data_IF_926227054090
#
_entry.id   IF_926227054090
#
_cell.length_a   1.000
_cell.length_b   1.000
_cell.length_c   1.000
_cell.angle_alpha   90.00
_cell.angle_beta   90.00
_cell.angle_gamma   90.00
#
_symmetry.space_group_name_H-M   'P 1'
#
loop_
_entity.id
_entity.type
_entity.pdbx_description
1 polymer ?
#
# COMPACT_ATOMS: atom_id res chain seq x y z
N UNK A 1 32.32 40.49 22.96
CA UNK A 1 33.73 39.83 22.51
C UNK A 1 33.71 38.02 22.59
N UNK A 2 33.01 37.31 22.95
CA UNK A 2 32.56 36.76 21.46
C UNK A 2 31.50 35.91 21.48
N UNK A 3 30.44 36.02 21.68
CA UNK A 3 29.72 35.37 19.49
C UNK A 3 29.34 33.95 19.62
N UNK A 4 27.96 34.21 19.04
CA UNK A 4 27.06 33.02 18.85
C UNK A 4 26.99 31.88 18.09
N UNK A 5 26.59 30.84 17.98
CA UNK A 5 26.35 30.09 17.05
C UNK A 5 27.16 29.10 16.25
N UNK A 6 26.89 27.99 15.89
CA UNK A 6 26.19 27.77 14.86
C UNK A 6 25.93 25.86 15.36
N UNK A 7 25.00 25.92 16.10
CA UNK A 7 24.46 24.46 15.42
C UNK A 7 24.15 23.57 13.89
N UNK A 8 24.94 22.61 13.62
CA UNK A 8 24.85 21.77 12.14
C UNK A 8 23.78 20.98 12.21
N UNK A 9 22.51 21.00 12.30
CA UNK A 9 21.49 20.50 12.40
C UNK A 9 21.50 19.80 10.59
N UNK A 10 21.95 19.12 9.62
CA UNK A 10 21.69 18.67 8.81
C UNK A 10 20.53 18.29 8.75
N UNK A 11 19.26 18.86 7.53
CA UNK A 11 18.57 18.39 7.67
C UNK A 11 17.74 16.93 7.32
N UNK A 12 16.90 16.56 7.34
CA UNK A 12 16.32 15.02 7.38
C UNK A 12 16.16 15.22 5.85
N UNK A 13 16.89 14.30 5.02
CA UNK A 13 16.36 13.69 3.65
C UNK A 13 15.07 13.37 3.41
N UNK A 14 14.61 14.31 2.95
CA UNK A 14 13.10 13.88 2.18
C UNK A 14 12.97 13.18 1.70
N UNK A 15 12.47 11.85 2.15
CA UNK A 15 12.05 10.80 1.61
C UNK A 15 10.40 11.04 0.55
N UNK A 16 10.71 11.70 -0.69
CA UNK A 16 9.61 11.06 -1.66
C UNK A 16 9.07 9.57 -1.64
N UNK A 17 7.44 9.69 -1.33
CA UNK A 17 6.93 8.43 -1.57
C UNK A 17 5.79 8.99 -2.72
N UNK A 18 5.99 7.96 -3.65
CA UNK A 18 4.95 7.82 -5.00
C UNK A 18 4.15 6.55 -4.54
N UNK A 19 2.36 7.79 -4.57
CA UNK A 19 1.54 6.42 -4.62
C UNK A 19 0.86 6.61 -5.99
N UNK A 20 1.13 5.20 -6.58
CA UNK A 20 0.92 5.10 -7.90
C UNK A 20 -0.62 4.31 -7.89
N UNK A 21 -1.61 5.09 -8.97
CA UNK A 21 -3.03 4.50 -8.80
C UNK A 21 -2.54 3.81 -9.95
N UNK A 22 -3.25 2.62 -9.80
CA UNK A 22 -3.40 1.50 -11.35
C UNK A 22 -4.60 2.34 -12.40
N UNK A 23 -4.71 2.03 -13.31
CA UNK A 23 -5.76 2.50 -14.09
C UNK A 23 -6.55 1.89 -14.80
N UNK A 24 -7.40 0.53 -13.63
CA UNK A 24 -8.19 -0.13 -13.88
C UNK A 24 -9.79 0.53 -13.49
N UNK A 25 -9.50 1.60 -12.44
CA UNK A 25 -10.66 2.02 -11.93
C UNK A 25 -11.76 3.06 -12.41
N UNK A 26 -11.88 3.74 -14.17
CA UNK A 26 -12.68 3.83 -14.58
C UNK A 26 -13.35 2.62 -15.40
N UNK A 27 -14.75 3.00 -15.03
CA UNK A 27 -15.87 2.09 -15.72
C UNK A 27 -16.72 3.22 -16.88
N UNK A 28 -15.65 2.38 -17.61
CA UNK A 28 -16.14 3.00 -19.44
C UNK A 28 -17.40 3.13 -19.31
N UNK A 29 -18.79 3.89 -19.36
CA UNK A 29 -19.89 3.36 -19.93
C UNK A 29 -19.81 2.67 -21.54
N UNK A 30 -20.29 1.54 -21.54
CA UNK A 30 -20.01 0.58 -23.02
C UNK A 30 -20.93 1.62 -24.41
N UNK A 31 -21.77 2.41 -24.08
CA UNK A 31 -22.82 2.85 -25.00
C UNK A 31 -22.00 3.77 -25.89
N UNK A 32 -20.40 4.42 -25.63
CA UNK A 32 -19.81 5.56 -26.08
C UNK A 32 -18.79 5.54 -26.67
N UNK A 33 -18.35 4.42 -27.14
CA UNK A 33 -17.58 3.59 -28.05
C UNK A 33 -17.50 3.95 -29.18
N UNK A 34 -17.15 5.25 -29.78
CA UNK A 34 -16.74 5.63 -31.17
C UNK A 34 -15.31 4.64 -31.55
N UNK A 35 -15.76 4.06 -32.87
CA UNK A 35 -14.60 2.97 -33.04
C UNK A 35 -13.14 3.67 -33.82
N UNK A 36 -12.32 4.08 -32.97
CA UNK A 36 -11.24 4.83 -33.28
C UNK A 36 -10.34 5.35 -32.01
N UNK A 37 -11.13 5.38 -30.44
CA UNK A 37 -10.21 5.72 -29.29
C UNK A 37 -9.24 5.14 -28.92
N UNK A 38 -8.16 5.13 -28.84
CA UNK A 38 -6.74 4.81 -27.97
C UNK A 38 -7.31 5.19 -26.83
N UNK A 39 -6.70 4.32 -25.65
CA UNK A 39 -6.73 4.24 -24.50
C UNK A 39 -5.89 6.11 -24.07
N UNK A 40 -6.39 6.80 -23.54
CA UNK A 40 -5.36 7.69 -23.25
C UNK A 40 -3.93 6.91 -22.36
N UNK A 41 -2.77 6.99 -22.84
CA UNK A 41 -2.36 6.43 -21.48
C UNK A 41 -1.67 7.37 -20.42
N UNK A 42 -1.99 8.40 -20.38
CA UNK A 42 -1.28 10.18 -19.71
C UNK A 42 -1.97 10.32 -18.52
N UNK A 43 -2.29 9.75 -17.87
CA UNK A 43 -2.15 10.06 -16.13
C UNK A 43 -0.94 10.32 -15.45
N UNK A 44 -0.33 11.27 -15.72
CA UNK A 44 0.97 11.96 -14.99
C UNK A 44 0.71 12.04 -13.69
N UNK A 45 1.58 11.00 -13.05
CA UNK A 45 2.11 10.94 -11.74
C UNK A 45 1.54 12.00 -11.04
N UNK A 46 0.47 11.63 -9.38
CA UNK A 46 0.77 12.58 -8.45
C UNK A 46 1.59 12.45 -7.45
N UNK A 47 1.76 13.47 -7.52
CA UNK A 47 3.18 13.43 -6.04
C UNK A 47 2.92 13.91 -4.91
N UNK A 48 3.09 13.67 -3.74
CA UNK A 48 2.96 14.15 -2.74
C UNK A 48 3.16 14.06 -1.56
N UNK A 49 3.99 15.63 -1.19
CA UNK A 49 5.22 15.18 0.20
C UNK A 49 4.59 15.84 1.56
N UNK A 50 5.03 14.90 2.25
CA UNK A 50 4.95 15.06 4.02
C UNK A 50 5.51 15.01 4.57
N UNK A 51 5.44 15.47 5.67
CA UNK A 51 6.77 16.29 6.85
C UNK A 51 7.33 14.97 7.02
N UNK A 52 6.93 13.76 7.33
CA UNK A 52 7.67 12.36 7.83
C UNK A 52 6.54 11.05 7.11
N UNK A 53 7.59 10.15 7.75
CA UNK A 53 7.21 8.81 7.17
C UNK A 53 5.81 8.11 7.93
N UNK A 54 5.77 8.91 9.64
CA UNK A 54 4.30 8.69 10.09
C UNK A 54 2.72 9.29 9.15
N UNK A 55 3.48 10.37 8.64
CA UNK A 55 2.15 11.46 7.89
C UNK A 55 2.15 10.59 6.04
N UNK A 56 3.09 10.26 5.60
CA UNK A 56 3.10 8.95 5.08
C UNK A 56 2.13 7.93 4.67
N UNK A 57 2.50 7.21 5.89
CA UNK A 57 1.71 5.63 6.19
C UNK A 57 -0.19 6.08 6.92
N UNK A 58 -0.15 7.34 7.30
CA UNK A 58 -1.56 7.87 7.34
C UNK A 58 -2.24 8.07 6.45
N UNK A 59 -1.66 9.04 5.64
CA UNK A 59 -2.08 9.32 3.94
C UNK A 59 -2.07 8.09 3.37
N UNK A 60 -1.42 7.39 3.09
CA UNK A 60 -1.04 5.80 2.82
C UNK A 60 -2.40 4.99 2.77
N UNK A 61 -3.06 4.40 4.36
CA UNK A 61 -3.83 4.06 5.07
C UNK A 61 -5.70 5.04 4.67
N UNK A 62 -5.53 6.47 4.78
CA UNK A 62 -6.78 7.00 4.11
C UNK A 62 -6.91 6.64 2.74
N UNK A 63 -6.04 6.60 2.11
CA UNK A 63 -6.43 6.77 0.72
C UNK A 63 -6.74 5.09 0.11
N UNK A 64 -5.87 3.83 1.06
CA UNK A 64 -6.82 3.04 1.23
C UNK A 64 -8.27 2.53 1.25
N UNK A 65 -8.31 3.14 2.23
CA UNK A 65 -9.47 3.08 3.15
C UNK A 65 -10.78 4.04 2.10
N UNK A 66 -10.42 5.22 1.22
CA UNK A 66 -11.13 5.56 0.95
C UNK A 66 -11.48 4.98 -0.81
N UNK A 67 -10.49 4.13 -1.41
CA UNK A 67 -10.16 3.54 -2.66
C UNK A 67 -11.10 1.99 -2.45
N UNK A 68 -10.97 1.46 -1.01
CA UNK A 68 -12.12 0.24 -0.58
C UNK A 68 -13.52 0.39 -1.46
N UNK A 69 -14.27 0.93 -0.86
CA UNK A 69 -15.66 1.06 -0.84
C UNK A 69 -15.93 1.44 -2.37
N UNK A 70 -15.17 2.33 -3.32
CA UNK A 70 -15.37 2.43 -4.40
C UNK A 70 -15.44 0.61 -5.23
N UNK A 71 -13.91 0.18 -4.94
CA UNK A 71 -13.72 -0.94 -5.53
C UNK A 71 -15.39 -2.05 -5.18
N UNK A 72 -15.03 -2.53 -4.24
CA UNK A 72 -16.09 -3.47 -3.77
C UNK A 72 -17.42 -3.13 -4.09
N UNK A 73 -17.94 -1.91 -4.31
CA UNK A 73 -19.09 -1.93 -5.21
C UNK A 73 -19.13 -1.79 -6.35
N UNK A 74 -17.56 -1.43 -7.18
CA UNK A 74 -17.94 -1.90 -8.34
C UNK A 74 -17.19 -3.34 -9.03
N UNK A 75 -16.52 -4.08 -8.15
CA UNK A 75 -16.58 -5.93 -8.66
C UNK A 75 -16.20 -6.30 -7.56
N UNK A 76 -17.26 -6.00 -6.79
CA UNK A 76 -17.77 -7.11 -5.29
C UNK A 76 -16.73 -7.52 -4.54
N UNK A 77 -15.53 -7.21 -4.53
CA UNK A 77 -14.00 -7.38 -3.97
C UNK A 77 -12.69 -6.06 -4.47
N UNK A 78 -11.98 -6.04 -3.51
CA UNK A 78 -10.69 -5.05 -2.91
C UNK A 78 -9.63 -5.43 -3.51
N UNK A 79 -8.59 -5.62 -4.02
CA UNK A 79 -7.29 -6.43 -3.59
C UNK A 79 -6.18 -5.33 -3.56
N UNK A 80 -5.21 -5.64 -2.92
CA UNK A 80 -4.02 -4.91 -2.58
C UNK A 80 -3.06 -5.72 -2.44
N UNK A 81 -2.21 -5.19 -2.80
CA UNK A 81 -1.11 -5.60 -2.90
C UNK A 81 0.42 -5.33 -2.08
N UNK A 82 0.83 -5.78 -0.95
CA UNK A 82 1.55 -5.51 -0.05
C UNK A 82 2.87 -5.51 -0.47
N UNK A 83 3.63 -5.06 0.35
CA UNK A 83 5.47 -4.45 0.14
C UNK A 83 5.72 -4.39 1.58
N UNK A 84 7.12 -5.07 1.48
CA UNK A 84 7.78 -5.03 2.58
C UNK A 84 8.75 -3.28 3.20
N UNK A 85 9.20 -3.08 4.34
CA UNK A 85 9.76 -2.19 4.90
C UNK A 85 8.70 -1.41 6.12
N UNK A 86 9.40 -0.49 6.17
CA UNK A 86 8.64 0.25 8.09
C UNK A 86 7.89 1.15 7.69
N UNK A 87 7.58 2.07 5.92
CA UNK A 87 6.54 2.88 6.01
C UNK A 87 5.07 1.90 5.73
N UNK A 88 5.09 0.67 5.08
CA UNK A 88 4.13 -0.16 4.98
C UNK A 88 3.84 -0.96 5.81
N UNK A 89 4.52 -1.06 6.55
CA UNK A 89 4.24 -1.92 8.29
C UNK A 89 3.30 -0.74 8.96
N UNK A 90 3.92 0.44 9.48
CA UNK A 90 3.19 1.37 10.12
C UNK A 90 1.47 1.47 8.92
N UNK A 91 1.37 1.95 8.16
CA UNK A 91 0.07 1.90 6.99
C UNK A 91 -0.60 0.67 7.79
N UNK A 92 -0.27 -0.96 7.60
CA UNK A 92 -0.84 -1.94 7.99
C UNK A 92 -1.56 -2.26 9.70
N UNK A 93 -0.41 -1.20 10.18
CA UNK A 93 -0.81 -1.67 11.81
C UNK A 93 -2.33 -0.36 11.55
N UNK A 94 -2.33 0.88 11.33
CA UNK A 94 -3.46 1.61 10.89
C UNK A 94 -4.65 1.00 10.44
N UNK A 95 -4.17 0.27 9.61
CA UNK A 95 -5.60 -0.27 8.72
C UNK A 95 -6.02 -1.10 9.63
N UNK A 96 -5.45 -2.11 10.58
CA UNK A 96 -5.96 -2.99 11.12
C UNK A 96 -6.70 -2.86 12.50
N UNK A 97 -6.37 -1.62 12.78
CA UNK A 97 -7.20 -0.22 13.92
C UNK A 97 -8.19 0.09 13.36
N UNK A 98 -8.36 0.36 11.94
CA UNK A 98 -9.58 1.36 11.36
C UNK A 98 -11.21 1.03 11.65
N UNK A 99 -11.08 -0.53 11.86
CA UNK A 99 -12.41 -0.87 12.24
C UNK A 99 -13.33 -1.19 10.68
N UNK A 100 -12.35 -1.01 9.39
CA UNK A 100 -13.24 -1.27 7.99
C UNK A 100 -13.48 -3.33 7.98
N UNK A 101 -14.83 -2.93 7.21
CA UNK A 101 -14.91 -4.62 7.07
C UNK A 101 -13.67 -5.23 6.31
N UNK A 102 -13.02 -6.03 6.16
CA UNK A 102 -12.29 -6.80 5.18
C UNK A 102 -12.58 -7.90 4.56
N UNK A 103 -14.21 -8.59 4.92
CA UNK A 103 -14.57 -9.80 4.34
C UNK A 103 -14.23 -9.80 2.79
N UNK A 104 -14.37 -8.62 2.29
CA UNK A 104 -14.06 -8.56 0.50
C UNK A 104 -13.29 -8.02 0.03
N UNK A 105 -11.80 -8.00 0.79
CA UNK A 105 -10.40 -7.87 0.52
C UNK A 105 -9.43 -9.05 0.07
N UNK A 106 -8.29 -9.06 -0.62
CA UNK A 106 -7.51 -10.40 -1.05
C UNK A 106 -6.09 -9.71 -1.24
N UNK A 107 -5.56 -10.05 0.08
CA UNK A 107 -4.17 -9.53 -0.12
C UNK A 107 -3.26 -10.18 -0.84
N UNK A 108 -1.96 -9.99 -1.45
CA UNK A 108 -1.18 -10.22 -2.12
C UNK A 108 0.16 -9.75 -1.87
N UNK A 109 1.62 -10.71 -1.88
CA UNK A 109 2.93 -10.00 -1.94
C UNK A 109 3.21 -9.33 -3.20
N UNK A 110 3.64 -8.20 -3.46
CA UNK A 110 4.46 -7.72 -4.37
C UNK A 110 5.91 -8.49 -4.77
N UNK A 111 6.55 -8.76 -4.06
CA UNK A 111 7.83 -8.97 -3.64
C UNK A 111 7.98 -9.89 -2.46
N UNK A 112 9.12 -10.78 -2.11
CA UNK A 112 9.25 -11.63 -1.17
C UNK A 112 10.49 -12.07 -0.67
N UNK A 113 11.18 -12.51 0.32
CA UNK A 113 12.35 -12.77 0.23
C UNK A 113 12.31 -14.29 0.55
N UNK A 114 13.21 -15.30 0.01
CA UNK A 114 13.58 -16.39 -0.35
C UNK A 114 14.43 -17.09 0.81
N UNK A 115 13.52 -16.86 2.02
CA UNK A 115 13.66 -17.15 3.47
C UNK A 115 12.95 -18.36 3.70
N UNK A 116 13.19 -19.11 5.38
CA UNK A 116 12.29 -20.41 5.67
C UNK A 116 11.05 -19.44 5.60
N UNK A 117 9.80 -20.17 5.69
CA UNK A 117 8.25 -19.79 6.13
C UNK A 117 8.17 -18.95 7.09
N UNK A 118 8.64 -18.74 8.24
CA UNK A 118 8.57 -18.25 9.69
C UNK A 118 9.95 -17.03 10.15
N UNK A 119 10.60 -17.05 8.79
CA UNK A 119 11.78 -16.16 8.76
C UNK A 119 11.41 -14.61 9.42
N UNK A 120 11.65 -14.00 10.22
CA UNK A 120 11.01 -12.82 10.78
C UNK A 120 11.03 -11.69 9.90
N UNK A 121 12.30 -11.91 8.95
CA UNK A 121 12.74 -10.95 7.81
C UNK A 121 12.01 -10.94 6.67
N UNK A 122 10.54 -11.53 5.99
CA UNK A 122 9.95 -12.50 5.68
C UNK A 122 8.55 -11.02 5.70
N UNK A 123 8.54 -10.62 3.93
CA UNK A 123 6.84 -9.50 4.24
C UNK A 123 6.16 -10.62 4.15
N UNK A 124 6.16 -11.48 4.36
CA UNK A 124 4.76 -12.25 4.84
C UNK A 124 4.29 -12.31 6.12
N UNK A 125 6.03 -12.50 6.87
CA UNK A 125 5.80 -12.90 8.40
C UNK A 125 5.60 -11.05 9.21
N UNK A 126 5.96 -10.46 8.25
CA UNK A 126 5.64 -8.63 8.66
C UNK A 126 3.93 -8.32 8.72
N UNK A 127 3.23 -8.50 7.30
CA UNK A 127 2.38 -8.69 6.76
C UNK A 127 0.94 -9.33 7.83
N UNK A 128 1.04 -10.55 7.77
CA UNK A 128 0.68 -11.02 9.20
C UNK A 128 0.51 -10.86 10.37
N UNK A 129 1.40 -9.99 11.00
CA UNK A 129 1.94 -9.31 12.17
C UNK A 129 0.93 -8.21 12.25
N UNK A 130 1.01 -7.00 11.36
CA UNK A 130 0.79 -6.08 11.26
C UNK A 130 -0.58 -5.69 10.62
N UNK A 131 -0.92 -6.62 10.13
CA UNK A 131 -2.43 -6.29 9.60
C UNK A 131 -3.24 -7.82 9.61
N UNK A 132 -3.13 -8.93 8.69
CA UNK A 132 -3.61 -10.20 8.62
C UNK A 132 -4.29 -10.25 10.16
N UNK A 133 -3.64 -10.68 11.26
CA UNK A 133 -3.73 -11.24 12.41
C UNK A 133 -4.81 -10.35 12.75
N UNK A 134 -4.47 -9.15 13.44
CA UNK A 134 -4.76 -7.74 14.45
C UNK A 134 -5.81 -7.80 13.60
N UNK A 135 -6.42 -7.78 12.27
CA UNK A 135 -7.73 -6.97 11.65
C UNK A 135 -8.41 -8.62 11.92
N UNK A 136 -8.04 -9.51 12.16
CA UNK A 136 -9.09 -10.64 12.05
C UNK A 136 -9.28 -10.91 10.58
N UNK A 137 -8.76 -11.13 9.47
CA UNK A 137 -8.63 -11.15 8.20
C UNK A 137 -8.56 -12.75 8.30
N UNK A 138 -9.31 -13.57 7.41
CA UNK A 138 -9.51 -14.97 6.98
C UNK A 138 -8.36 -15.15 5.92
N UNK A 139 -7.25 -16.30 6.42
CA UNK A 139 -6.12 -16.84 6.21
C UNK A 139 -6.73 -16.99 4.33
N UNK A 140 -7.70 -17.36 3.96
CA UNK A 140 -7.62 -17.58 2.42
C UNK A 140 -8.08 -16.22 2.02
N UNK A 141 -8.05 -15.10 2.26
CA UNK A 141 -7.63 -13.97 1.85
C UNK A 141 -6.36 -13.16 1.32
N UNK A 142 -5.19 -13.97 2.46
CA UNK A 142 -3.82 -13.91 2.14
C UNK A 142 -2.90 -14.70 1.38
N UNK A 143 -2.69 -14.25 0.48
CA UNK A 143 -2.03 -15.33 -0.52
C UNK A 143 -0.35 -14.50 -0.63
N UNK A 144 0.64 -15.59 0.25
CA UNK A 144 1.95 -15.37 0.21
C UNK A 144 2.51 -15.85 -1.22
N UNK A 145 3.90 -15.14 -1.51
CA UNK A 145 4.42 -16.27 -2.17
C UNK A 145 5.74 -17.36 -1.86
N UNK A 146 5.07 -18.41 -1.93
CA UNK A 146 5.99 -19.59 -1.50
C UNK A 146 7.50 -19.66 -1.40
N UNK A 147 7.91 -18.44 -1.44
CA UNK A 147 9.46 -18.37 -1.77
C UNK A 147 10.63 -19.49 -1.12
N UNK A 148 10.01 -20.23 -0.22
CA UNK A 148 10.82 -21.26 0.04
C UNK A 148 11.57 -22.49 -0.60
N UNK A 149 10.58 -22.08 -1.83
CA UNK A 149 10.41 -23.03 -2.47
C UNK A 149 11.23 -22.89 -4.02
N UNK A 150 11.85 -21.77 -4.03
CA UNK A 150 12.35 -21.20 -5.26
C UNK A 150 14.35 -21.28 -5.28
N UNK A 151 14.79 -22.43 -4.33
CA UNK A 151 15.93 -22.72 -4.63
C UNK A 151 16.34 -23.89 -5.52
#
# INVERSE_FOLDING_TARGET
MSDSSRGDSDPPSSRQVVIKRSSRDQAVNPSNRHPGERRDPGAAPEWRVFPDASAVAEAACAEILRLAPEAIEARRRFTLVLAGGSTPRATYERLARSGADMSRWAFFLGDERCLPPDDPQRNSVMARQSLIEPAGVDLRQFHPIPAELGA
#
